data_IF_752075551292
#
_entry.id   IF_752075551292
#
_cell.length_a   1.000
_cell.length_b   1.000
_cell.length_c   1.000
_cell.angle_alpha   90.00
_cell.angle_beta   90.00
_cell.angle_gamma   90.00
#
_symmetry.space_group_name_H-M   'P 1'
#
loop_
_entity.id
_entity.type
_entity.pdbx_description
1 polymer ?
#
# COMPACT_ATOMS: atom_id res chain seq x y z
N UNK A 1 -9.13 -21.30 21.00
CA UNK A 1 -8.61 -20.14 20.77
C UNK A 1 -7.80 -20.79 19.37
N UNK A 2 -7.54 -20.46 18.22
CA UNK A 2 -6.78 -20.37 17.24
C UNK A 2 -5.53 -19.65 17.22
N UNK A 3 -4.08 -20.36 18.15
CA UNK A 3 -3.26 -19.71 17.95
C UNK A 3 -2.73 -18.48 16.83
N UNK A 4 -3.00 -17.62 17.00
CA UNK A 4 -2.43 -16.37 16.16
C UNK A 4 -0.77 -16.46 15.89
N UNK A 5 -1.20 -16.73 13.89
CA UNK A 5 -0.23 -16.82 13.42
C UNK A 5 1.23 -15.41 13.32
N UNK A 6 0.87 -14.62 13.94
CA UNK A 6 1.40 -13.73 13.97
C UNK A 6 1.47 -13.06 15.84
N UNK A 7 2.46 -12.44 16.23
CA UNK A 7 2.45 -11.42 17.19
C UNK A 7 2.42 -10.04 17.51
N UNK A 8 3.38 -9.85 16.37
CA UNK A 8 3.32 -8.18 15.94
C UNK A 8 3.63 -7.84 14.93
N UNK A 9 2.92 -6.58 14.58
CA UNK A 9 2.57 -6.22 12.82
C UNK A 9 2.82 -4.48 12.95
N UNK A 10 3.94 -4.58 11.74
CA UNK A 10 3.79 -2.96 11.90
C UNK A 10 2.97 -2.88 10.46
N UNK A 11 1.97 -1.59 10.53
CA UNK A 11 1.19 -0.41 9.89
C UNK A 11 1.77 0.55 9.47
N UNK A 12 1.89 0.75 7.86
CA UNK A 12 2.26 1.82 7.48
C UNK A 12 1.28 2.77 6.85
N UNK A 13 1.47 4.31 7.76
CA UNK A 13 0.33 5.04 7.01
C UNK A 13 0.38 5.86 5.30
N UNK A 14 -0.13 6.37 5.00
CA UNK A 14 -0.66 7.08 3.86
C UNK A 14 0.65 8.53 4.00
N UNK A 15 1.13 9.21 4.94
CA UNK A 15 1.62 10.27 5.32
C UNK A 15 0.96 11.53 5.54
N UNK A 16 1.59 12.72 4.88
CA UNK A 16 0.51 13.56 4.63
C UNK A 16 -0.84 13.51 4.24
N UNK A 17 -2.47 14.00 5.00
CA UNK A 17 -3.26 13.67 4.55
C UNK A 17 -4.20 14.88 3.44
N UNK A 18 -4.12 14.11 2.42
CA UNK A 18 -4.50 15.27 0.98
C UNK A 18 -5.56 15.14 0.66
N UNK A 19 -6.68 16.03 0.59
CA UNK A 19 -8.06 15.97 0.11
C UNK A 19 -8.06 15.07 -1.31
N UNK A 20 -8.83 14.23 -1.36
CA UNK A 20 -9.11 13.51 -3.15
C UNK A 20 -8.13 12.68 -2.96
N UNK A 21 -6.91 12.28 -2.49
CA UNK A 21 -6.21 11.73 -2.60
C UNK A 21 -5.82 10.55 -1.70
N UNK A 22 -5.62 10.65 -0.36
CA UNK A 22 -5.38 9.96 0.82
C UNK A 22 -5.89 10.10 2.37
N UNK A 23 -6.83 10.99 2.30
CA UNK A 23 -7.46 11.12 3.57
C UNK A 23 -8.21 9.65 3.81
N UNK A 24 -9.03 9.08 2.86
CA UNK A 24 -9.38 7.58 3.58
C UNK A 24 -8.49 6.45 4.00
N UNK A 25 -7.26 6.88 3.61
CA UNK A 25 -6.09 5.72 4.35
C UNK A 25 -5.74 6.31 6.03
N UNK A 26 -6.18 7.30 6.48
CA UNK A 26 -5.57 7.64 7.88
C UNK A 26 -7.03 6.51 8.52
N UNK A 27 -8.09 6.94 8.26
CA UNK A 27 -9.15 6.00 8.53
C UNK A 27 -9.26 4.29 8.72
N UNK A 28 -8.53 4.18 7.50
CA UNK A 28 -8.62 2.71 6.96
C UNK A 28 -7.06 2.15 8.04
N UNK A 29 -6.21 2.99 7.96
CA UNK A 29 -4.89 2.54 9.08
C UNK A 29 -5.41 2.01 10.73
N UNK A 30 -5.96 3.09 11.03
CA UNK A 30 -6.91 3.12 12.18
C UNK A 30 -7.50 1.73 12.57
N UNK A 31 -8.36 1.74 11.92
CA UNK A 31 -9.14 0.81 12.26
C UNK A 31 -8.51 -0.85 11.56
N UNK A 32 -7.77 -0.92 11.03
CA UNK A 32 -7.03 -1.97 10.46
C UNK A 32 -5.95 -2.11 12.42
N UNK A 33 -5.39 -1.10 12.85
CA UNK A 33 -4.60 -1.10 14.25
C UNK A 33 -5.73 -1.95 14.92
N UNK A 34 -6.34 -1.07 15.59
CA UNK A 34 -7.90 -1.92 16.19
C UNK A 34 -8.31 -2.89 16.21
N UNK A 35 -8.56 -3.57 14.94
CA UNK A 35 -8.74 -4.74 14.26
C UNK A 35 -7.72 -5.92 14.83
N UNK A 36 -6.49 -5.84 14.78
CA UNK A 36 -5.14 -6.47 15.09
C UNK A 36 -5.12 -6.51 16.29
N UNK A 37 -5.08 -5.35 17.27
CA UNK A 37 -5.59 -5.12 18.94
C UNK A 37 -6.10 -6.04 19.25
N UNK A 38 -7.84 -6.17 18.82
CA UNK A 38 -8.76 -6.52 19.35
C UNK A 38 -8.07 -8.46 18.72
N UNK A 39 -7.47 -8.83 18.05
CA UNK A 39 -7.44 -10.06 17.84
C UNK A 39 -5.92 -10.40 18.92
N UNK A 40 -5.33 -9.63 19.85
CA UNK A 40 -4.41 -9.56 20.53
C UNK A 40 -3.05 -9.83 19.73
N UNK A 41 -3.05 -9.18 18.67
CA UNK A 41 -1.77 -8.74 18.36
C UNK A 41 -1.23 -7.53 18.67
N UNK A 42 0.21 -7.14 18.81
CA UNK A 42 0.88 -6.15 19.07
C UNK A 42 1.08 -5.41 17.72
N UNK A 43 0.96 -3.74 17.89
CA UNK A 43 0.89 -3.13 16.54
C UNK A 43 1.97 -2.17 16.68
N UNK A 44 2.82 -1.95 15.54
CA UNK A 44 3.80 -0.94 15.35
C UNK A 44 2.83 0.10 14.19
N UNK A 45 3.32 1.48 14.17
CA UNK A 45 2.52 2.36 13.35
C UNK A 45 3.61 3.06 13.15
N UNK A 46 3.54 3.29 11.85
CA UNK A 46 4.52 4.28 11.20
C UNK A 46 3.66 5.47 10.54
N UNK A 47 3.88 6.86 10.65
CA UNK A 47 3.18 7.78 9.39
C UNK A 47 4.25 8.88 9.43
N UNK A 48 4.63 9.96 8.76
CA UNK A 48 5.42 10.79 8.78
C UNK A 48 3.87 12.23 8.99
N UNK A 49 3.03 12.51 9.14
CA UNK A 49 2.14 13.21 9.36
C UNK A 49 1.86 12.87 10.98
N UNK A 50 2.27 13.57 12.25
CA UNK A 50 1.83 13.77 13.00
C UNK A 50 -0.07 13.84 13.94
N UNK A 51 -0.48 14.32 13.14
CA UNK A 51 -2.17 14.86 13.20
C UNK A 51 -3.20 13.70 12.76
N UNK A 52 -2.60 12.20 12.86
CA UNK A 52 -3.34 11.20 11.70
C UNK A 52 -3.74 10.34 13.24
N UNK A 53 -5.12 9.84 13.01
CA UNK A 53 -5.92 8.83 13.87
C UNK A 53 -5.06 8.51 14.48
N UNK A 54 -4.25 7.26 13.20
CA UNK A 54 -3.10 6.27 13.60
C UNK A 54 -2.16 6.67 13.92
N UNK A 55 -1.81 7.65 14.85
CA UNK A 55 -0.50 8.21 15.08
C UNK A 55 -1.21 8.38 16.94
N UNK A 56 -2.32 8.74 16.94
CA UNK A 56 -3.05 8.20 18.52
C UNK A 56 -2.68 7.07 19.45
N UNK A 57 -2.01 7.41 20.74
CA UNK A 57 -1.40 6.47 21.28
C UNK A 57 -2.48 5.08 22.14
N UNK A 58 -3.70 5.54 21.59
CA UNK A 58 -4.36 4.52 21.90
C UNK A 58 -4.65 3.53 20.42
N UNK A 59 -4.06 3.74 19.98
CA UNK A 59 -4.56 3.30 18.15
C UNK A 59 -3.74 2.01 18.26
N UNK A 60 -2.26 2.34 17.97
CA UNK A 60 -1.44 1.78 18.40
C UNK A 60 -0.47 1.23 19.57
N UNK A 61 -0.02 0.27 19.87
CA UNK A 61 0.89 0.01 21.18
C UNK A 61 2.75 0.79 20.65
N UNK A 62 3.17 0.76 19.92
CA UNK A 62 4.02 2.14 19.43
C UNK A 62 3.75 2.41 18.16
N UNK A 63 3.99 3.81 18.70
CA UNK A 63 4.04 4.92 17.27
C UNK A 63 5.11 5.32 16.83
N UNK A 64 5.44 5.70 15.34
CA UNK A 64 6.68 6.36 14.81
C UNK A 64 6.11 7.38 14.11
N UNK A 65 6.30 8.36 13.85
CA UNK A 65 6.36 10.11 13.82
C UNK A 65 7.57 10.59 13.11
N UNK A 66 7.74 9.81 11.54
CA UNK A 66 8.85 8.98 11.04
C UNK A 66 8.86 9.49 9.46
N UNK A 67 9.72 10.11 8.44
CA UNK A 67 9.84 9.85 7.25
C UNK A 67 9.32 8.34 6.61
N UNK A 68 8.35 8.65 5.81
CA UNK A 68 7.99 7.18 5.32
C UNK A 68 8.53 6.93 4.13
N UNK A 69 10.07 6.09 3.95
CA UNK A 69 10.94 5.93 3.31
C UNK A 69 11.14 4.81 3.63
N UNK A 70 12.19 4.29 3.06
CA UNK A 70 12.81 2.50 3.09
C UNK A 70 13.69 2.55 4.00
N UNK A 71 14.36 3.48 4.13
CA UNK A 71 15.41 3.37 5.64
C UNK A 71 14.83 3.64 6.84
N UNK A 72 14.08 4.31 6.44
CA UNK A 72 13.28 4.82 7.99
C UNK A 72 12.48 3.40 8.23
N UNK A 73 11.46 2.69 7.64
CA UNK A 73 11.21 1.59 7.88
C UNK A 73 12.05 0.09 7.62
N UNK A 74 13.65 0.16 7.29
CA UNK A 74 14.40 -0.55 7.78
C UNK A 74 14.26 -0.54 8.90
N UNK A 75 14.91 0.45 9.88
CA UNK A 75 15.21 0.74 10.72
C UNK A 75 13.99 0.39 11.83
N UNK A 76 12.97 0.80 11.78
CA UNK A 76 11.95 0.08 12.88
C UNK A 76 11.67 -1.14 12.58
N UNK A 77 12.07 -2.02 11.54
CA UNK A 77 11.88 -3.45 11.55
C UNK A 77 13.05 -4.26 12.18
N UNK A 78 14.17 -3.30 12.01
CA UNK A 78 15.27 -3.95 12.78
C UNK A 78 15.09 -4.00 14.33
N UNK A 79 14.35 -2.68 14.90
CA UNK A 79 14.60 -2.49 16.67
C UNK A 79 13.38 -3.00 16.90
N UNK A 80 11.62 -2.92 16.01
CA UNK A 80 11.01 -3.88 16.41
C UNK A 80 10.82 -5.33 16.38
N UNK A 81 11.23 -5.48 15.74
CA UNK A 81 11.39 -7.18 15.28
C UNK A 81 9.78 -7.84 14.70
N UNK A 82 8.77 -6.98 13.65
CA UNK A 82 7.67 -7.82 13.32
C UNK A 82 7.95 -9.05 12.90
N UNK A 83 6.55 -9.89 13.10
CA UNK A 83 6.57 -10.95 12.25
C UNK A 83 5.72 -10.33 10.70
N UNK A 84 5.66 -9.48 10.25
CA UNK A 84 4.78 -8.85 9.27
C UNK A 84 4.56 -7.18 9.45
N UNK A 85 4.46 -6.95 8.05
CA UNK A 85 3.99 -5.59 7.65
C UNK A 85 2.91 -5.39 6.73
N UNK A 86 2.12 -4.80 6.71
CA UNK A 86 1.11 -4.10 6.15
C UNK A 86 1.02 -2.60 5.36
N UNK A 87 1.30 -2.29 4.33
CA UNK A 87 1.50 -1.49 3.23
C UNK A 87 0.27 -1.13 2.82
N UNK A 88 -0.42 -1.64 2.56
CA UNK A 88 -2.12 -1.21 2.02
C UNK A 88 -2.60 -0.36 2.39
N UNK A 89 -2.29 0.15 3.91
CA UNK A 89 -3.47 1.39 4.54
C UNK A 89 -2.65 2.60 4.21
N UNK A 90 -0.99 2.23 3.75
CA UNK A 90 -0.04 3.40 3.38
C UNK A 90 -0.19 4.26 1.91
N UNK A 91 -1.32 3.87 1.39
CA UNK A 91 -1.53 4.10 -0.20
C UNK A 91 -0.35 3.70 -0.90
N UNK A 92 -0.12 4.42 -2.01
CA UNK A 92 0.77 3.78 -3.02
C UNK A 92 2.30 4.52 -2.20
N UNK A 93 2.30 5.28 -1.34
CA UNK A 93 3.89 5.48 -0.83
C UNK A 93 4.24 3.91 -0.57
N UNK A 94 2.95 3.07 1.26
CA UNK A 94 3.09 2.52 1.93
C UNK A 94 3.28 1.10 0.89
N UNK A 95 2.88 0.71 -0.43
CA UNK A 95 3.20 -0.21 -1.12
C UNK A 95 4.57 -0.25 -1.69
N UNK A 96 5.15 1.14 -2.55
CA UNK A 96 6.09 1.81 -2.30
C UNK A 96 7.55 0.85 -1.67
N UNK A 97 6.95 0.97 -0.98
CA UNK A 97 8.08 0.93 0.05
C UNK A 97 8.28 -0.43 0.43
N UNK A 98 6.98 -1.31 0.51
CA UNK A 98 6.90 -3.11 0.45
C UNK A 98 7.53 -3.81 -0.27
N UNK A 99 6.37 -2.81 -1.68
CA UNK A 99 7.54 -3.34 -2.74
C UNK A 99 9.00 -3.41 -2.73
N UNK A 100 10.11 -2.31 -2.60
CA UNK A 100 11.31 -2.13 -2.29
C UNK A 100 11.78 -3.39 -1.32
N UNK A 101 11.59 -2.70 -0.73
CA UNK A 101 11.79 -4.09 0.65
C UNK A 101 11.72 -5.36 0.42
N UNK A 102 10.80 -6.17 0.07
CA UNK A 102 10.78 -7.50 -0.88
C UNK A 102 11.50 -7.78 -1.70
N UNK A 103 11.84 -6.61 -3.01
CA UNK A 103 12.71 -6.55 -4.16
C UNK A 103 13.98 -6.64 -3.93
N UNK A 104 14.63 -6.24 -2.78
CA UNK A 104 16.08 -6.53 -2.18
C UNK A 104 16.06 -7.67 -1.06
N UNK A 105 15.19 -8.27 -1.09
CA UNK A 105 15.18 -9.44 -0.14
C UNK A 105 15.16 -9.04 1.38
N UNK A 106 15.12 -7.54 1.45
CA UNK A 106 15.29 -7.41 3.20
C UNK A 106 13.88 -7.62 3.84
N UNK A 107 12.98 -8.14 3.98
CA UNK A 107 12.03 -8.47 4.59
C UNK A 107 12.26 -9.86 4.47
N UNK A 108 12.67 -11.00 3.93
CA UNK A 108 12.68 -12.43 3.98
C UNK A 108 14.30 -12.63 5.15
N UNK A 109 15.17 -11.98 4.84
CA UNK A 109 16.03 -12.00 5.95
C UNK A 109 15.86 -10.95 7.17
N UNK A 110 14.92 -11.13 7.11
CA UNK A 110 14.42 -9.96 8.71
C UNK A 110 13.19 -10.87 9.02
N UNK A 111 12.80 -12.25 8.52
CA UNK A 111 11.65 -12.99 8.53
C UNK A 111 10.62 -12.49 8.55
N UNK A 112 10.28 -10.96 8.17
CA UNK A 112 8.68 -9.77 7.96
C UNK A 112 8.26 -10.22 7.18
N UNK A 113 6.89 -10.77 6.90
CA UNK A 113 6.09 -11.13 6.03
C UNK A 113 5.19 -10.48 5.24
N UNK A 114 4.89 -9.40 4.10
CA UNK A 114 4.23 -8.69 3.56
C UNK A 114 2.79 -9.32 3.48
N UNK A 115 1.80 -8.89 4.43
CA UNK A 115 0.46 -8.91 4.30
C UNK A 115 -0.42 -7.92 3.47
N UNK A 116 -1.90 -8.48 3.03
CA UNK A 116 -2.73 -7.82 1.96
C UNK A 116 -2.21 -7.99 1.16
N UNK A 117 -2.20 -7.11 0.79
CA UNK A 117 -1.45 -7.26 -1.11
C UNK A 117 -0.31 -8.04 -1.66
N UNK A 118 -0.54 -8.95 -2.48
CA UNK A 118 0.61 -9.57 -3.21
C UNK A 118 1.51 -8.95 -4.29
N UNK A 119 2.82 -9.40 -4.12
CA UNK A 119 3.72 -8.42 -5.03
C UNK A 119 3.22 -8.15 -6.44
N UNK A 120 2.73 -9.45 -7.01
CA UNK A 120 2.23 -9.59 -8.46
C UNK A 120 1.23 -8.33 -8.98
N UNK A 121 0.26 -8.45 -7.58
CA UNK A 121 -0.88 -7.42 -7.80
C UNK A 121 -0.30 -6.04 -7.87
N UNK A 122 0.44 -5.51 -6.64
CA UNK A 122 1.30 -4.41 -6.42
C UNK A 122 1.78 -4.05 -8.34
N UNK A 123 2.50 -5.05 -8.62
CA UNK A 123 3.24 -4.96 -9.90
C UNK A 123 2.11 -4.56 -11.41
N UNK A 124 1.29 -5.31 -11.02
CA UNK A 124 0.16 -5.24 -11.79
C UNK A 124 -0.63 -4.03 -12.28
N UNK A 125 -0.98 -3.54 -10.72
CA UNK A 125 -2.08 -2.39 -10.99
C UNK A 125 -0.98 -0.92 -11.69
N UNK A 126 0.11 -0.99 -11.40
CA UNK A 126 1.20 -0.03 -11.86
C UNK A 126 1.54 -0.18 -13.06
N UNK A 127 1.27 -1.31 -13.89
CA UNK A 127 1.44 -1.64 -15.43
C UNK A 127 0.37 -1.31 -15.87
N UNK A 128 -0.17 -0.55 -17.04
CA UNK A 128 -1.39 -0.60 -17.51
C UNK A 128 -1.79 -1.62 -18.73
N UNK A 129 -0.72 -2.46 -19.03
CA UNK A 129 -1.38 -3.29 -19.83
C UNK A 129 -0.82 -5.10 -19.07
N UNK A 130 -0.27 -5.24 -17.84
CA UNK A 130 -0.58 -5.61 -17.11
C UNK A 130 -1.87 -6.15 -16.36
N UNK A 131 -2.47 -4.64 -15.96
CA UNK A 131 -3.84 -4.72 -15.53
C UNK A 131 -4.56 -4.91 -16.50
N UNK A 132 -5.06 -4.51 -17.81
CA UNK A 132 -5.47 -4.74 -18.33
C UNK A 132 -5.49 -6.78 -19.14
N UNK A 133 -4.67 -7.14 -18.91
CA UNK A 133 -4.39 -8.42 -19.11
C UNK A 133 -4.94 -9.14 -18.06
N UNK A 134 -4.43 -8.89 -17.21
CA UNK A 134 -5.55 -9.10 -15.72
C UNK A 134 -7.25 -9.16 -15.52
N UNK A 135 -7.59 -8.36 -15.86
CA UNK A 135 -8.89 -8.16 -16.16
C UNK A 135 -9.49 -8.40 -16.67
N UNK A 136 -8.76 -8.75 -18.32
CA UNK A 136 -9.44 -9.64 -19.16
C UNK A 136 -8.80 -10.97 -18.52
N UNK A 137 -8.43 -11.52 -18.57
CA UNK A 137 -8.30 -12.67 -17.85
C UNK A 137 -9.50 -13.26 -16.93
N UNK A 138 -9.73 -12.49 -16.13
CA UNK A 138 -10.97 -12.76 -15.21
C UNK A 138 -12.71 -12.31 -15.75
N UNK A 139 -12.21 -11.78 -16.93
CA UNK A 139 -13.56 -11.71 -17.52
C UNK A 139 -14.14 -10.18 -17.08
N UNK A 140 -13.51 -9.37 -16.31
CA UNK A 140 -13.85 -7.92 -16.34
C UNK A 140 -13.93 -6.93 -17.05
N UNK A 141 -14.98 -5.91 -17.13
CA UNK A 141 -14.99 -5.07 -18.04
C UNK A 141 -13.99 -4.20 -17.69
N UNK A 142 -12.80 -3.10 -18.63
CA UNK A 142 -12.10 -2.28 -18.24
C UNK A 142 -12.37 -1.07 -19.05
N UNK A 143 -11.97 -0.03 -19.04
CA UNK A 143 -11.75 1.19 -19.64
C UNK A 143 -10.90 0.74 -20.77
N UNK A 144 -11.62 1.51 -22.09
CA UNK A 144 -10.29 0.82 -23.45
C UNK A 144 -9.49 2.22 -23.26
N UNK A 145 -8.35 2.13 -22.88
CA UNK A 145 -6.95 2.78 -22.96
C UNK A 145 -5.72 2.47 -23.64
N UNK A 146 -5.10 3.26 -24.22
CA UNK A 146 -3.66 3.12 -24.72
C UNK A 146 -2.98 4.02 -24.68
N UNK A 147 -1.29 3.52 -24.86
CA UNK A 147 -0.57 4.35 -24.48
C UNK A 147 0.25 5.06 -25.64
N UNK A 148 0.03 6.04 -26.70
CA UNK A 148 0.72 6.36 -27.67
C UNK A 148 1.73 7.56 -27.57
N UNK A 149 2.79 7.05 -28.61
CA UNK A 149 3.61 8.41 -28.63
C UNK A 149 3.52 9.30 -29.52
N UNK A 150 2.32 9.77 -29.95
CA UNK A 150 1.93 11.03 -31.12
C UNK A 150 0.79 11.46 -30.32
N UNK A 151 0.60 12.83 -30.64
CA UNK A 151 -0.74 13.42 -30.48
C UNK A 151 -1.67 12.91 -31.58
N UNK A 152 -0.91 12.81 -32.89
CA UNK A 152 -1.77 12.30 -34.23
C UNK A 152 -2.20 11.08 -34.05
N UNK A 153 -1.42 10.15 -32.93
CA UNK A 153 -2.07 8.95 -32.85
C UNK A 153 -3.23 8.61 -31.70
N UNK A 154 -3.03 9.98 -30.97
CA UNK A 154 -3.95 9.95 -29.83
C UNK A 154 -5.14 10.63 -30.42
N UNK A 155 -5.53 11.54 -31.27
CA UNK A 155 -6.61 11.73 -32.17
C UNK A 155 -7.15 10.70 -32.90
N UNK A 156 -6.20 9.42 -33.72
CA UNK A 156 -6.62 8.72 -34.40
C UNK A 156 -7.68 7.55 -33.17
N UNK A 157 -6.68 7.21 -32.57
CA UNK A 157 -7.68 6.21 -31.84
C UNK A 157 -8.83 7.06 -30.81
N UNK A 158 -8.59 8.82 -30.60
CA UNK A 158 -9.98 9.06 -29.75
C UNK A 158 -10.81 8.49 -30.57
N UNK A 159 -10.79 9.34 -32.25
CA UNK A 159 -11.93 8.94 -33.32
C UNK A 159 -12.13 7.72 -33.44
N UNK A 160 -11.24 6.27 -33.37
CA UNK A 160 -11.94 4.95 -33.01
C UNK A 160 -12.67 4.21 -32.02
N UNK A 161 -12.06 5.09 -30.58
CA UNK A 161 -13.50 5.00 -29.33
C UNK A 161 -13.94 5.76 -29.12
N UNK A 162 -14.28 6.52 -29.55
CA UNK A 162 -15.67 7.80 -29.61
C UNK A 162 -14.97 8.94 -28.59
N UNK A 163 -15.96 9.58 -28.52
CA UNK A 163 -15.73 10.70 -27.29
C UNK A 163 -16.82 10.41 -26.17
N UNK A 164 -17.16 11.08 -25.10
CA UNK A 164 -15.61 11.34 -24.65
C UNK A 164 -14.67 10.94 -24.29
N UNK A 165 -13.21 11.25 -24.31
CA UNK A 165 -12.15 10.62 -23.76
C UNK A 165 -10.83 11.56 -23.09
N UNK A 166 -10.64 10.46 -21.87
CA UNK A 166 -9.38 11.23 -20.91
C UNK A 166 -8.16 11.22 -21.72
N UNK A 167 -7.11 12.42 -21.02
CA UNK A 167 -5.92 12.01 -21.63
C UNK A 167 -5.19 12.80 -20.27
#
# INVERSE_FOLDING_TARGET
>A
MTENKYSKILVLGAGPVVIGSSSEYDYSAASVCRALKEEGISVVSVNSNPDTIMTDKNVADTVYIEPLNGETVKKIIEKEIPDAIIGTTGGEAGLEICLELLQNGYLDEHGTKLLGIKPETIKAIRNEQALRDTLENVGEPYVSAKVLPTDAECVTFAGEIGFPVLI
#
